data_IF_800990965733
#
_entry.id   IF_800990965733
#
_cell.length_a   1.000
_cell.length_b   1.000
_cell.length_c   1.000
_cell.angle_alpha   90.00
_cell.angle_beta   90.00
_cell.angle_gamma   90.00
#
_symmetry.space_group_name_H-M   'P 1'
#
loop_
_entity.id
_entity.type
_entity.pdbx_description
1 polymer ?
#
# COMPACT_ATOMS: atom_id res chain seq x y z
N UNK A 1 -10.70 12.25 -11.26
CA UNK A 1 -10.02 13.44 -10.22
C UNK A 1 -9.45 12.43 -9.34
N UNK A 2 -7.91 12.75 -9.13
CA UNK A 2 -7.52 12.26 -8.16
C UNK A 2 -7.45 12.50 -6.68
N UNK A 3 -8.03 11.45 -5.38
CA UNK A 3 -8.11 11.69 -4.32
C UNK A 3 -7.23 11.83 -3.54
N UNK A 4 -6.64 13.15 -2.17
CA UNK A 4 -6.23 13.09 -1.61
C UNK A 4 -6.26 13.19 -0.28
N UNK A 5 -5.92 12.33 0.75
CA UNK A 5 -6.31 12.42 2.27
C UNK A 5 -5.62 13.17 2.77
N UNK A 6 -5.75 13.87 3.98
CA UNK A 6 -5.04 15.01 4.78
C UNK A 6 -5.22 14.47 6.11
N UNK A 7 -4.34 14.28 6.69
CA UNK A 7 -4.62 14.38 8.60
C UNK A 7 -3.68 14.80 8.95
N UNK A 8 -4.60 15.80 10.07
CA UNK A 8 -3.70 16.82 11.43
C UNK A 8 -4.42 17.28 12.02
N UNK A 9 -3.99 17.11 13.41
CA UNK A 9 -4.64 17.45 14.54
C UNK A 9 -5.07 18.92 14.92
N UNK A 10 -4.50 20.07 13.99
CA UNK A 10 -5.59 21.15 14.13
C UNK A 10 -6.62 21.78 12.67
N UNK A 11 -7.50 22.05 12.90
CA UNK A 11 -8.89 22.24 12.04
C UNK A 11 -8.18 23.24 11.13
N UNK A 12 -7.47 24.66 11.65
CA UNK A 12 -7.39 25.18 11.09
C UNK A 12 -6.22 24.84 9.66
N UNK A 13 -5.27 24.20 9.95
CA UNK A 13 -4.55 23.12 9.07
C UNK A 13 -4.87 22.51 7.95
N UNK A 14 -5.94 21.86 8.41
CA UNK A 14 -7.27 20.93 7.74
C UNK A 14 -7.58 21.83 6.97
N UNK A 15 -8.17 23.02 7.05
CA UNK A 15 -9.18 23.57 6.22
C UNK A 15 -8.27 24.30 5.14
N UNK A 16 -6.82 25.01 5.61
CA UNK A 16 -5.91 25.25 4.58
C UNK A 16 -5.62 24.85 3.85
N UNK A 17 -5.40 23.41 4.03
CA UNK A 17 -4.88 22.24 2.95
C UNK A 17 -6.18 22.10 2.22
N UNK A 18 -7.06 21.99 2.66
CA UNK A 18 -8.14 22.05 1.89
C UNK A 18 -8.55 23.53 0.83
N UNK A 19 -8.54 24.37 1.35
CA UNK A 19 -8.74 25.13 0.47
C UNK A 19 -7.50 25.42 -1.12
N UNK A 20 -6.36 25.30 -0.86
CA UNK A 20 -4.79 25.09 -1.69
C UNK A 20 -5.43 23.75 -2.34
N UNK A 21 -5.85 22.95 -2.25
CA UNK A 21 -5.77 21.53 -2.95
C UNK A 21 -7.31 21.07 -3.79
N UNK A 22 -8.38 21.60 -3.35
CA UNK A 22 -9.58 21.56 -3.90
C UNK A 22 -9.67 21.49 -4.86
N UNK A 23 -9.21 22.41 -5.63
CA UNK A 23 -9.06 23.08 -7.22
C UNK A 23 -8.49 21.90 -8.54
N UNK A 24 -7.32 21.07 -8.00
CA UNK A 24 -6.93 20.39 -8.37
C UNK A 24 -7.00 18.39 -7.74
N UNK A 25 -7.34 18.41 -6.60
CA UNK A 25 -7.88 17.28 -6.18
C UNK A 25 -9.12 17.32 -5.38
N UNK A 26 -9.39 16.09 -5.14
CA UNK A 26 -10.78 15.48 -4.40
C UNK A 26 -10.03 15.26 -3.04
N UNK A 27 -10.29 16.47 -1.94
CA UNK A 27 -9.98 16.61 -0.86
C UNK A 27 -10.50 15.66 0.20
N UNK A 28 -10.13 14.88 1.16
CA UNK A 28 -10.79 13.86 1.80
C UNK A 28 -9.86 14.31 3.62
N UNK A 29 -10.74 15.54 4.00
CA UNK A 29 -10.34 15.23 5.75
C UNK A 29 -10.44 14.55 6.50
N UNK A 30 -9.59 13.86 7.22
CA UNK A 30 -10.07 12.77 8.34
C UNK A 30 -9.98 13.86 9.35
N UNK A 31 -10.97 13.76 10.60
CA UNK A 31 -10.81 14.54 11.63
C UNK A 31 -10.50 13.67 12.85
N UNK A 32 -9.84 14.04 13.80
CA UNK A 32 -9.11 13.47 15.04
C UNK A 32 -9.63 14.09 15.87
N UNK A 33 -10.58 12.97 16.68
CA UNK A 33 -11.05 13.22 18.12
C UNK A 33 -10.51 12.36 19.24
N UNK A 34 -10.92 12.70 20.25
CA UNK A 34 -10.62 11.75 21.70
C UNK A 34 -10.94 10.38 21.58
N UNK A 35 -12.06 9.78 20.81
CA UNK A 35 -12.18 9.05 20.77
C UNK A 35 -11.59 7.80 19.32
N UNK A 36 -10.45 8.51 19.01
CA UNK A 36 -9.71 8.40 17.71
C UNK A 36 -8.36 7.54 18.27
N UNK A 37 -8.64 6.49 17.73
CA UNK A 37 -7.41 5.40 18.09
C UNK A 37 -6.73 5.17 16.38
N UNK A 38 -5.37 4.94 16.59
CA UNK A 38 -4.27 4.76 15.35
C UNK A 38 -5.31 3.37 14.41
N UNK A 39 -5.29 2.63 15.07
CA UNK A 39 -5.96 1.35 14.15
C UNK A 39 -7.21 1.73 13.42
N UNK A 40 -7.98 2.58 13.73
CA UNK A 40 -9.53 2.80 13.48
C UNK A 40 -8.82 3.68 12.48
N UNK A 41 -8.18 4.35 12.79
CA UNK A 41 -7.88 5.48 11.51
C UNK A 41 -6.88 4.88 10.33
N UNK A 42 -6.37 3.97 10.46
CA UNK A 42 -5.36 3.30 9.17
C UNK A 42 -6.75 2.85 8.65
N UNK A 43 -7.75 1.90 9.50
CA UNK A 43 -8.67 1.55 8.80
C UNK A 43 -10.22 2.85 7.90
N UNK A 44 -10.17 3.38 8.35
CA UNK A 44 -11.08 4.85 7.51
C UNK A 44 -10.08 4.93 6.22
N UNK A 45 -9.02 5.45 6.58
CA UNK A 45 -7.93 5.36 5.45
C UNK A 45 -8.12 4.62 4.28
N UNK A 46 -7.74 3.31 4.74
CA UNK A 46 -7.31 2.04 3.85
C UNK A 46 -9.21 2.18 3.18
N UNK A 47 -9.97 2.50 3.74
CA UNK A 47 -11.54 2.42 3.12
C UNK A 47 -12.15 3.78 2.47
N UNK A 48 -11.36 4.57 3.14
CA UNK A 48 -11.41 5.83 2.14
C UNK A 48 -11.17 5.86 0.33
N UNK A 49 -10.29 5.04 0.07
CA UNK A 49 -10.17 4.62 -1.50
C UNK A 49 -9.32 6.20 -1.80
N UNK A 50 -8.33 6.92 -1.17
CA UNK A 50 -8.13 7.30 -1.54
C UNK A 50 -6.58 7.44 -2.22
N UNK A 51 -6.20 8.53 -3.44
CA UNK A 51 -4.92 7.74 -4.01
C UNK A 51 -3.68 8.20 -3.48
N UNK A 52 -3.29 9.24 -2.68
CA UNK A 52 -2.07 9.72 -2.07
C UNK A 52 -2.68 10.18 -0.54
N UNK A 53 -2.06 9.33 0.44
CA UNK A 53 -2.13 10.18 2.32
C UNK A 53 -1.15 10.86 2.41
N UNK A 54 -1.49 12.18 2.74
CA UNK A 54 -0.45 13.51 3.37
C UNK A 54 -1.27 13.21 5.12
N UNK A 55 0.46 13.55 6.00
CA UNK A 55 0.27 13.68 7.20
C UNK A 55 0.92 13.66 7.80
N UNK A 56 0.39 14.78 8.96
CA UNK A 56 1.62 15.54 10.03
C UNK A 56 2.14 14.60 10.88
N UNK A 57 3.34 14.79 11.32
CA UNK A 57 3.95 13.92 12.21
C UNK A 57 3.56 14.02 13.69
N UNK A 58 2.80 15.21 14.00
CA UNK A 58 3.03 15.25 15.31
C UNK A 58 1.59 15.21 15.49
N UNK A 59 0.96 14.32 15.70
CA UNK A 59 -0.69 14.37 16.03
C UNK A 59 -1.04 14.12 17.38
N UNK A 60 -0.32 14.00 18.48
CA UNK A 60 -0.26 14.18 19.49
C UNK A 60 -0.55 15.33 20.51
N UNK A 61 -0.09 16.71 19.90
CA UNK A 61 0.16 17.80 20.13
C UNK A 61 -0.84 18.31 20.93
N UNK A 62 -2.15 18.39 20.28
CA UNK A 62 -3.54 18.79 20.76
C UNK A 62 -4.05 17.63 22.03
N UNK A 63 -2.97 16.50 22.12
CA UNK A 63 -3.74 16.06 23.29
C UNK A 63 -5.15 14.86 22.84
N UNK A 64 -5.74 15.18 22.13
CA UNK A 64 -6.92 14.08 21.66
C UNK A 64 -6.48 12.74 21.47
N UNK A 65 -4.79 12.20 20.67
CA UNK A 65 -4.26 10.97 20.59
C UNK A 65 -3.06 10.82 21.17
N UNK A 66 -2.80 9.98 21.39
CA UNK A 66 -1.48 9.36 21.83
C UNK A 66 -0.84 8.53 20.93
N UNK A 67 -0.99 8.86 19.56
CA UNK A 67 0.04 8.30 18.85
C UNK A 67 0.51 9.26 17.84
N UNK A 68 1.60 9.07 17.43
CA UNK A 68 2.03 10.08 15.86
C UNK A 68 1.94 9.00 14.81
N UNK A 69 2.36 9.80 13.96
CA UNK A 69 2.37 9.49 12.18
C UNK A 69 3.37 7.86 12.63
N UNK A 70 4.76 8.23 13.08
CA UNK A 70 4.89 6.34 13.08
C UNK A 70 4.15 5.39 13.02
N UNK A 71 3.09 5.26 14.39
CA UNK A 71 2.18 4.18 14.66
C UNK A 71 1.58 4.39 13.29
N UNK A 72 1.37 5.39 12.39
CA UNK A 72 -0.02 5.32 11.37
C UNK A 72 0.85 4.22 10.19
N UNK A 73 1.87 5.31 10.29
CA UNK A 73 2.31 4.89 9.00
C UNK A 73 3.01 3.45 8.94
N UNK A 74 3.00 2.48 10.19
CA UNK A 74 3.62 1.16 10.48
C UNK A 74 2.21 0.67 10.32
N UNK A 75 1.36 0.94 11.12
CA UNK A 75 -0.39 0.25 10.79
C UNK A 75 -0.41 -0.04 9.16
N UNK A 76 -0.46 0.97 8.43
CA UNK A 76 -0.51 1.53 7.03
C UNK A 76 -0.07 0.43 6.26
N UNK A 77 1.23 0.27 6.72
CA UNK A 77 2.20 -0.25 5.72
C UNK A 77 2.71 -2.14 6.00
N UNK A 78 1.77 -2.50 7.38
CA UNK A 78 1.54 -3.67 8.06
C UNK A 78 0.69 -4.50 6.57
N UNK A 79 -0.57 -3.52 6.86
CA UNK A 79 -1.47 -4.15 5.54
C UNK A 79 -1.11 -3.46 3.99
N UNK A 80 -0.19 -2.82 3.75
CA UNK A 80 0.11 -2.34 1.95
C UNK A 80 0.93 -1.41 2.26
N UNK A 81 2.11 -2.32 2.11
CA UNK A 81 3.58 -1.76 2.42
C UNK A 81 3.93 -0.85 1.19
N UNK A 82 3.33 -0.95 -0.18
CA UNK A 82 3.21 0.16 -1.17
C UNK A 82 2.54 1.58 -0.98
N UNK A 83 1.91 1.60 -0.09
CA UNK A 83 0.91 2.33 0.15
C UNK A 83 1.09 3.70 -0.35
N UNK A 84 0.64 4.57 -1.09
CA UNK A 84 1.63 6.08 -1.26
C UNK A 84 0.75 7.02 -0.28
N UNK A 85 1.98 7.47 0.72
CA UNK A 85 1.86 8.28 1.95
C UNK A 85 2.76 9.19 1.68
N UNK A 86 2.83 10.54 2.09
CA UNK A 86 3.79 11.39 2.43
C UNK A 86 3.47 11.97 3.78
N UNK A 87 4.81 12.29 4.80
CA UNK A 87 4.51 13.24 5.99
C UNK A 87 4.71 14.34 5.67
N UNK A 88 3.66 15.61 6.16
CA UNK A 88 4.48 16.75 6.19
C UNK A 88 4.34 17.31 7.06
N UNK A 89 5.36 17.94 8.00
CA UNK A 89 5.25 18.72 9.09
C UNK A 89 6.11 19.63 9.33
N UNK A 90 6.53 20.61 10.15
CA UNK A 90 7.55 21.13 10.69
C UNK A 90 8.67 20.83 11.74
N UNK A 91 8.53 19.57 12.25
CA UNK A 91 9.57 19.11 12.88
C UNK A 91 10.15 17.79 12.25
N UNK A 92 10.64 18.23 11.12
CA UNK A 92 11.26 17.55 9.83
C UNK A 92 12.58 16.37 10.36
N UNK A 93 13.37 17.15 11.56
CA UNK A 93 14.83 16.03 12.28
C UNK A 93 14.01 15.20 12.82
N UNK A 94 12.80 15.32 13.75
CA UNK A 94 12.06 14.44 14.61
C UNK A 94 11.55 13.01 14.01
N UNK A 95 10.84 13.48 12.93
CA UNK A 95 10.12 12.53 11.79
C UNK A 95 11.37 12.26 11.35
N UNK A 96 12.66 12.25 10.82
CA UNK A 96 13.36 11.35 10.34
C UNK A 96 14.08 10.18 11.27
N UNK A 97 13.68 10.80 12.81
CA UNK A 97 14.18 10.38 13.92
C UNK A 97 13.68 8.74 14.10
N UNK A 98 12.47 9.42 13.77
CA UNK A 98 11.30 7.98 13.82
C UNK A 98 10.82 7.32 12.83
N UNK A 99 11.02 7.81 11.26
CA UNK A 99 10.85 7.12 10.37
C UNK A 99 11.63 6.39 9.55
N UNK A 100 11.20 4.77 9.25
CA UNK A 100 12.52 4.02 8.74
C UNK A 100 12.65 4.91 7.43
N UNK A 101 11.81 5.54 6.57
CA UNK A 101 11.77 6.01 5.20
C UNK A 101 11.69 7.51 5.02
N UNK A 102 13.28 8.57 5.28
CA UNK A 102 13.28 8.95 4.73
C UNK A 102 12.50 10.21 4.10
N UNK A 103 12.58 9.65 2.91
CA UNK A 103 11.54 10.21 1.54
C UNK A 103 10.36 10.89 1.75
N UNK A 104 9.99 9.97 2.47
CA UNK A 104 8.43 10.43 3.15
C UNK A 104 8.27 12.05 3.73
N UNK A 105 9.44 12.13 4.45
CA UNK A 105 9.33 13.22 5.32
C UNK A 105 9.47 14.71 4.71
N UNK A 106 8.50 16.11 4.62
CA UNK A 106 8.58 16.55 4.09
C UNK A 106 8.48 18.19 4.67
N UNK A 107 9.29 18.85 4.62
CA UNK A 107 8.99 20.34 5.51
C UNK A 107 7.81 20.92 5.31
N UNK A 108 6.49 21.38 6.34
CA UNK A 108 5.79 21.97 5.86
C UNK A 108 5.58 23.56 5.13
N UNK A 109 6.30 23.94 5.90
CA UNK A 109 6.47 25.37 5.80
C UNK A 109 7.32 25.41 4.36
N UNK A 110 8.29 24.76 3.95
CA UNK A 110 8.99 25.12 2.82
C UNK A 110 7.78 24.54 1.36
N UNK A 111 6.81 23.45 1.58
CA UNK A 111 6.34 22.97 0.47
C UNK A 111 4.83 23.95 0.44
N UNK A 112 3.84 24.25 1.62
CA UNK A 112 2.79 24.91 1.99
C UNK A 112 2.86 26.31 1.81
N UNK A 113 4.14 27.27 1.45
CA UNK A 113 4.44 28.95 1.40
C UNK A 113 4.91 29.19 0.20
N UNK A 114 6.26 28.19 -0.09
CA UNK A 114 7.21 28.18 -1.13
C UNK A 114 7.16 28.05 -2.28
N UNK A 115 6.88 26.58 -2.21
CA UNK A 115 6.58 25.15 -3.16
C UNK A 115 5.46 24.59 -3.12
N UNK A 116 4.41 25.14 -3.04
CA UNK A 116 3.03 24.29 -3.48
C UNK A 116 2.78 23.50 -4.81
N UNK A 117 2.57 24.43 -5.77
CA UNK A 117 2.44 23.85 -7.53
C UNK A 117 4.05 22.41 -7.75
N UNK A 118 4.49 22.96 -6.54
CA UNK A 118 5.80 21.41 -6.90
C UNK A 118 5.19 20.54 -6.15
N UNK A 119 4.94 20.21 -4.60
CA UNK A 119 4.43 19.49 -3.63
C UNK A 119 3.10 18.87 -4.53
N UNK A 120 1.99 20.04 -4.85
CA UNK A 120 0.70 19.03 -5.91
C UNK A 120 1.55 17.82 -7.20
N UNK A 121 2.56 18.57 -7.77
CA UNK A 121 2.63 17.88 -8.84
C UNK A 121 3.50 16.37 -8.26
N UNK A 122 4.44 16.96 -7.11
CA UNK A 122 4.91 15.97 -6.08
C UNK A 122 3.73 14.43 -5.83
N UNK A 123 2.68 14.96 -5.57
CA UNK A 123 1.79 14.07 -4.94
C UNK A 123 0.75 13.66 -6.22
N UNK A 124 0.36 14.21 -7.29
CA UNK A 124 -0.01 13.24 -8.41
C UNK A 124 1.30 12.27 -8.65
N UNK A 125 2.15 12.51 -9.01
CA UNK A 125 3.32 11.71 -9.37
C UNK A 125 3.47 10.63 -8.70
N UNK A 126 3.08 10.57 -7.14
CA UNK A 126 3.74 9.12 -6.12
C UNK A 126 1.82 8.70 -6.64
N UNK A 127 0.73 9.15 -6.51
CA UNK A 127 -0.41 8.84 -7.22
C UNK A 127 -0.50 7.88 -8.30
N UNK A 128 -0.11 8.50 -9.59
CA UNK A 128 0.28 8.21 -11.11
C UNK A 128 1.25 7.20 -11.01
N UNK A 129 2.38 7.27 -10.58
CA UNK A 129 2.98 6.28 -10.36
C UNK A 129 2.52 4.99 -9.32
N UNK A 130 2.13 4.98 -8.61
CA UNK A 130 1.96 4.00 -7.89
C UNK A 130 0.61 3.15 -8.89
N UNK A 131 -0.66 4.03 -9.06
CA UNK A 131 -1.56 3.08 -10.04
C UNK A 131 -0.82 2.53 -11.52
N UNK A 132 0.20 3.45 -12.26
CA UNK A 132 0.74 2.83 -13.13
C UNK A 132 1.82 1.42 -12.96
N UNK A 133 2.55 1.42 -11.46
CA UNK A 133 2.59 -0.05 -10.84
C UNK A 133 2.02 -0.72 -11.26
N UNK A 134 0.90 -1.00 -10.07
CA UNK A 134 -0.27 -1.72 -9.82
C UNK A 134 -0.70 -2.48 -11.42
N UNK A 135 -0.88 -1.23 -12.11
CA UNK A 135 -1.37 -1.98 -13.47
C UNK A 135 -0.70 -2.51 -14.13
N UNK A 136 0.31 -2.04 -14.66
CA UNK A 136 1.72 -3.05 -15.30
C UNK A 136 2.10 -3.80 -14.49
N UNK A 137 2.27 -4.42 -13.11
CA UNK A 137 2.04 -5.73 -12.80
C UNK A 137 1.41 -6.59 -12.92
N UNK A 138 -0.27 -6.13 -12.71
CA UNK A 138 -1.44 -6.78 -13.16
C UNK A 138 -1.31 -7.37 -14.76
N UNK A 139 -0.99 -6.01 -15.53
CA UNK A 139 -0.87 -6.91 -17.23
C UNK A 139 -0.06 -7.88 -17.62
N UNK A 140 1.19 -7.87 -16.85
CA UNK A 140 2.54 -8.54 -16.91
C UNK A 140 2.17 -9.68 -16.17
N UNK A 141 1.38 -9.75 -14.47
CA UNK A 141 1.10 -11.25 -14.32
C UNK A 141 0.37 -11.64 -15.43
N UNK A 142 -1.13 -11.35 -16.00
CA UNK A 142 -2.03 -11.62 -16.66
C UNK A 142 -1.14 -12.18 -18.04
N UNK A 143 -0.44 -11.30 -18.42
CA UNK A 143 0.51 -12.11 -19.63
C UNK A 143 1.37 -13.77 -19.08
N UNK A 144 1.80 -13.65 -18.00
CA UNK A 144 2.57 -14.75 -17.37
C UNK A 144 1.33 -15.95 -17.04
N UNK A 145 0.38 -15.41 -17.02
CA UNK A 145 -0.80 -16.43 -16.90
C UNK A 145 -1.31 -17.40 -18.13
N UNK A 146 -1.62 -16.46 -18.91
CA UNK A 146 -1.81 -16.82 -20.59
C UNK A 146 -0.64 -17.80 -20.82
N UNK A 147 0.53 -17.16 -21.22
CA UNK A 147 1.83 -18.24 -21.52
C UNK A 147 2.24 -19.19 -20.67
N UNK A 148 2.11 -19.92 -19.26
CA UNK A 148 2.02 -20.24 -18.34
C UNK A 148 0.54 -21.43 -18.74
N UNK A 149 -0.58 -21.20 -19.64
CA UNK A 149 -1.69 -22.26 -19.58
C UNK A 149 -0.96 -22.97 -21.13
N UNK A 150 -0.63 -21.65 -21.89
CA UNK A 150 -0.39 -22.30 -23.21
C UNK A 150 1.26 -23.25 -23.39
N UNK A 151 1.94 -23.38 -22.16
CA UNK A 151 2.78 -24.51 -22.20
C UNK A 151 4.42 -24.00 -22.22
N UNK A 152 4.00 -22.50 -22.16
CA UNK A 152 5.91 -22.23 -21.86
C UNK A 152 6.06 -21.52 -20.88
N UNK A 153 6.71 -21.75 -20.03
CA UNK A 153 7.13 -21.14 -18.79
C UNK A 153 8.42 -21.30 -18.46
N UNK A 154 9.41 -20.56 -18.80
CA UNK A 154 10.99 -20.64 -18.55
C UNK A 154 11.12 -20.37 -16.97
N UNK A 155 12.19 -20.33 -16.50
CA UNK A 155 12.80 -20.27 -14.72
C UNK A 155 12.61 -19.06 -14.57
N UNK A 156 12.84 -17.87 -15.48
CA UNK A 156 12.91 -16.69 -15.24
C UNK A 156 11.67 -16.26 -15.52
N UNK A 157 10.71 -16.59 -16.14
CA UNK A 157 9.30 -16.05 -16.14
C UNK A 157 8.57 -16.79 -14.80
N UNK A 158 9.05 -17.86 -14.30
CA UNK A 158 8.36 -18.21 -12.63
C UNK A 158 8.88 -17.47 -11.78
N UNK A 159 10.57 -16.91 -11.81
CA UNK A 159 10.81 -16.05 -10.96
C UNK A 159 9.91 -14.82 -11.08
N UNK A 160 9.88 -14.61 -12.06
CA UNK A 160 9.02 -13.07 -12.50
C UNK A 160 7.68 -13.19 -11.66
N UNK A 161 6.69 -13.95 -12.30
CA UNK A 161 5.83 -14.18 -11.69
C UNK A 161 5.84 -14.29 -10.25
N UNK A 162 6.23 -15.13 -9.75
CA UNK A 162 6.36 -14.96 -8.00
C UNK A 162 6.71 -13.46 -7.57
N UNK A 163 7.12 -12.93 -8.39
CA UNK A 163 7.73 -11.67 -7.74
C UNK A 163 6.34 -10.72 -7.88
N UNK A 164 5.95 -10.44 -8.87
CA UNK A 164 4.94 -9.76 -9.16
C UNK A 164 3.62 -10.38 -8.74
N UNK A 165 3.48 -10.84 -8.28
CA UNK A 165 2.44 -12.01 -7.15
C UNK A 165 2.36 -11.73 -6.39
N UNK A 166 3.82 -11.40 -5.51
CA UNK A 166 4.24 -10.79 -3.83
C UNK A 166 3.89 -9.97 -3.50
N UNK A 167 4.26 -8.94 -4.64
CA UNK A 167 4.37 -7.08 -4.73
C UNK A 167 2.16 -6.73 -4.77
N UNK A 168 1.50 -7.28 -5.38
CA UNK A 168 0.40 -7.43 -5.21
C UNK A 168 -0.30 -7.40 -4.55
N UNK A 169 0.24 -8.92 -3.65
CA UNK A 169 -0.18 -9.46 -2.27
C UNK A 169 0.17 -8.14 -1.49
N UNK A 170 1.31 -7.91 -0.94
CA UNK A 170 1.56 -6.61 -0.93
C UNK A 170 1.02 -5.35 -0.90
N UNK A 171 0.29 -5.10 -2.04
CA UNK A 171 -0.19 -3.78 -2.21
C UNK A 171 -1.72 -4.11 -2.36
N UNK A 172 -2.09 -5.05 -2.52
CA UNK A 172 -3.47 -5.20 -2.67
C UNK A 172 -4.76 -5.49 -1.50
N UNK A 173 -3.85 -5.83 -0.64
CA UNK A 173 -4.44 -6.35 0.23
C UNK A 173 -5.54 -5.46 1.51
N UNK A 174 -5.57 -3.77 0.98
CA UNK A 174 -6.57 -3.12 1.61
C UNK A 174 -7.88 -2.79 0.49
N UNK A 175 -7.88 -4.00 -0.62
CA UNK A 175 -9.51 -3.10 -1.67
C UNK A 175 -10.04 -4.61 -1.15
N UNK A 176 -10.01 -5.50 -0.53
CA UNK A 176 -10.63 -6.87 -0.41
C UNK A 176 -10.12 -7.79 -1.16
N UNK A 177 -9.57 -8.71 -0.75
CA UNK A 177 -9.42 -10.54 -1.23
C UNK A 177 -9.58 -10.52 -2.32
N UNK A 178 -8.43 -10.50 -3.15
CA UNK A 178 -8.18 -10.71 -4.19
C UNK A 178 -7.76 -12.40 -4.24
N UNK A 179 -9.08 -12.91 -4.57
CA UNK A 179 -9.66 -14.28 -3.97
C UNK A 179 -8.54 -15.24 -4.14
N UNK A 180 -7.91 -15.74 -3.07
CA UNK A 180 -7.21 -16.94 -2.97
C UNK A 180 -7.88 -18.32 -3.93
N UNK A 181 -8.76 -18.29 -4.39
CA UNK A 181 -9.13 -19.67 -5.22
C UNK A 181 -8.11 -19.79 -6.17
N UNK A 182 -7.92 -18.41 -7.10
CA UNK A 182 -6.41 -18.67 -8.16
C UNK A 182 -5.44 -19.48 -7.81
N UNK A 183 -4.57 -19.10 -6.63
CA UNK A 183 -3.62 -20.14 -5.96
C UNK A 183 -4.08 -21.62 -5.84
N UNK A 184 -5.12 -21.57 -5.49
CA UNK A 184 -5.31 -23.22 -5.09
C UNK A 184 -5.55 -24.26 -5.89
N UNK A 185 -6.21 -24.15 -6.84
CA UNK A 185 -6.45 -24.74 -7.84
C UNK A 185 -5.60 -25.66 -9.00
N UNK A 186 -4.61 -24.92 -9.58
CA UNK A 186 -3.73 -25.41 -10.12
C UNK A 186 -2.36 -26.30 -9.02
N UNK A 187 -2.28 -24.98 -7.92
CA UNK A 187 -1.21 -25.64 -7.11
C UNK A 187 -1.35 -27.25 -6.18
N UNK A 188 -2.92 -27.28 -5.97
CA UNK A 188 -3.22 -28.21 -5.47
C UNK A 188 -3.83 -29.48 -6.55
N UNK A 189 -3.35 -29.41 -7.30
CA UNK A 189 -3.82 -30.29 -8.42
C UNK A 189 -2.26 -30.51 -9.03
N UNK A 190 -1.43 -29.63 -9.02
CA UNK A 190 -0.07 -30.19 -9.05
C UNK A 190 0.42 -30.96 -8.10
N UNK A 191 0.45 -30.79 -6.01
CA UNK A 191 0.36 -31.56 -5.28
C UNK A 191 -0.43 -33.15 -5.12
N UNK A 192 -1.84 -33.03 -5.59
CA UNK A 192 -2.46 -34.11 -5.91
C UNK A 192 -1.41 -34.93 -7.16
N UNK A 193 -1.23 -34.68 -8.03
CA UNK A 193 -0.35 -35.60 -9.07
C UNK A 193 0.83 -35.63 -8.02
N UNK A 194 1.18 -35.04 -7.54
CA UNK A 194 2.54 -35.40 -6.71
C UNK A 194 2.30 -36.26 -5.84
N UNK A 195 1.42 -36.52 -5.13
CA UNK A 195 0.95 -37.17 -3.98
C UNK A 195 0.18 -38.63 -4.77
N UNK A 196 -0.19 -38.49 -5.93
CA UNK A 196 -0.70 -39.79 -6.51
C UNK A 196 0.41 -40.58 -7.54
N UNK A 197 1.55 -39.77 -7.76
CA UNK A 197 2.45 -40.32 -8.35
C UNK A 197 3.56 -40.72 -7.03
N UNK A 198 3.61 -40.38 -6.03
CA UNK A 198 4.34 -41.37 -4.65
C UNK A 198 3.38 -42.43 -4.33
N UNK A 199 2.65 -42.23 -4.03
CA UNK A 199 1.53 -43.39 -3.68
C UNK A 199 1.25 -44.40 -4.99
N UNK A 200 1.78 -44.03 -6.44
CA UNK A 200 1.62 -44.87 -7.37
C UNK A 200 3.08 -45.74 -7.40
N UNK A 201 4.30 -45.23 -6.99
CA UNK A 201 5.74 -45.51 -6.37
C UNK A 201 6.03 -46.80 -5.20
N UNK A 202 5.01 -45.92 -4.55
CA UNK A 202 4.81 -46.84 -3.27
C UNK A 202 4.00 -48.03 -3.47
N UNK A 203 2.93 -48.51 -4.27
CA UNK A 203 2.09 -49.48 -4.61
C UNK A 203 3.01 -50.13 -5.98
N UNK A 204 4.24 -49.81 -6.04
CA UNK A 204 4.37 -50.70 -7.08
C UNK A 204 5.98 -51.39 -6.36
N UNK A 205 6.39 -50.90 -5.44
CA UNK A 205 7.48 -51.77 -4.71
C UNK A 205 6.64 -52.79 -4.44
N UNK A 206 7.19 -53.92 -4.99
CA UNK A 206 6.55 -55.52 -3.95
C UNK A 206 7.41 -55.02 -2.58
N UNK A 207 6.48 -55.80 -1.93
CA UNK A 207 7.35 -56.25 -0.07
C UNK A 207 8.49 -56.74 -1.10
N UNK A 208 9.38 -56.44 -0.38
CA UNK A 208 11.11 -56.94 -0.43
C UNK A 208 10.93 -57.57 1.02
N UNK A 209 10.45 -59.01 1.80
CA UNK A 209 10.78 -59.57 2.53
C UNK A 209 9.85 -59.31 4.28
#
# INVERSE_FOLDING_TARGET
>A
MLRVGYIDEDEGQRNSFHHLFKDEFEVILFEITEETNAENLVDEVLKSAIDVLVLDFRLDENGLVDFNADKLVEGIQAINLFYPLVVLTSHEVDALDHLENAHLVNGKDDMLDSKIDIFKQKLRSIALDNKRKIESAEAELKKLEEKRINGGFDSKEEDRYVELSSFLDQTISAKGRVSRSFYSEHTNKKLDDLIGLAEQMLNKMPDQE
#
